data_IF_832784782427
#
_entry.id   IF_832784782427
#
_cell.length_a   1.000
_cell.length_b   1.000
_cell.length_c   1.000
_cell.angle_alpha   90.00
_cell.angle_beta   90.00
_cell.angle_gamma   90.00
#
_symmetry.space_group_name_H-M   'P 1'
#
loop_
_entity.id
_entity.type
_entity.pdbx_description
1 polymer ?
#
# COMPACT_ATOMS: atom_id res chain seq x y z
N UNK A 1 9.59 3.25 -23.49
CA UNK A 1 10.01 2.27 -22.48
C UNK A 1 9.31 3.81 -21.66
N UNK A 2 8.26 3.33 -20.62
CA UNK A 2 8.25 4.95 -20.09
C UNK A 2 9.61 5.36 -18.91
N UNK A 3 9.21 6.96 -19.05
CA UNK A 3 10.53 7.07 -17.80
C UNK A 3 10.33 6.88 -16.50
N UNK A 4 11.10 6.95 -15.41
CA UNK A 4 10.82 7.33 -13.88
C UNK A 4 9.63 8.19 -13.79
N UNK A 5 9.70 9.74 -14.09
CA UNK A 5 8.92 10.43 -13.68
C UNK A 5 7.35 9.95 -14.95
N UNK A 6 7.18 9.37 -15.90
CA UNK A 6 5.93 8.52 -16.66
C UNK A 6 5.31 7.61 -15.32
N UNK A 7 6.38 6.68 -14.70
CA UNK A 7 5.57 5.94 -14.00
C UNK A 7 5.21 6.25 -12.89
N UNK A 8 5.58 7.00 -12.10
CA UNK A 8 5.64 8.09 -10.93
C UNK A 8 3.94 8.86 -11.08
N UNK A 9 3.90 9.18 -12.20
CA UNK A 9 2.39 9.78 -13.01
C UNK A 9 1.41 8.70 -12.88
N UNK A 10 1.68 7.49 -13.48
CA UNK A 10 0.92 6.41 -13.57
C UNK A 10 -0.19 5.75 -12.42
N UNK A 11 1.52 5.43 -11.63
CA UNK A 11 1.25 5.11 -10.11
C UNK A 11 0.49 5.85 -9.22
N UNK A 12 0.56 7.54 -9.34
CA UNK A 12 -0.77 8.87 -9.09
C UNK A 12 -1.83 8.44 -9.46
N UNK A 13 -1.77 8.63 -10.74
CA UNK A 13 -3.14 8.18 -11.43
C UNK A 13 -4.08 6.95 -10.39
N UNK A 14 -3.17 5.76 -10.54
CA UNK A 14 -3.86 4.52 -9.86
C UNK A 14 -4.51 4.70 -8.52
N UNK A 15 -3.79 5.10 -7.64
CA UNK A 15 -4.10 5.44 -6.29
C UNK A 15 -5.27 6.62 -6.19
N UNK A 16 -5.62 7.35 -7.14
CA UNK A 16 -6.40 8.91 -7.27
C UNK A 16 -6.34 9.89 -6.65
N UNK A 17 -5.12 9.81 -6.86
CA UNK A 17 -4.17 11.35 -5.67
C UNK A 17 -4.17 12.53 -7.61
N UNK A 18 -4.57 13.91 -6.69
CA UNK A 18 -3.80 14.73 -7.53
C UNK A 18 -2.65 15.28 -7.31
N UNK A 19 -1.84 15.89 -8.13
CA UNK A 19 -0.46 16.70 -8.44
C UNK A 19 -0.61 17.28 -6.40
N UNK A 20 -1.39 18.14 -6.27
CA UNK A 20 -1.29 18.94 -4.99
C UNK A 20 -1.33 17.84 -3.76
N UNK A 21 -2.02 16.88 -3.88
CA UNK A 21 -1.84 15.99 -2.62
C UNK A 21 -0.97 14.89 -2.68
N UNK A 22 -0.13 14.17 -3.91
CA UNK A 22 1.04 13.96 -3.79
C UNK A 22 2.55 14.68 -3.35
N UNK A 23 1.97 15.93 -3.85
CA UNK A 23 3.02 16.58 -3.70
C UNK A 23 3.31 16.91 -2.15
N UNK A 24 2.04 17.16 -1.27
CA UNK A 24 1.70 17.52 -0.31
C UNK A 24 2.52 16.11 0.74
N UNK A 25 1.95 14.57 0.71
CA UNK A 25 2.74 13.94 1.10
C UNK A 25 4.32 13.90 0.37
N UNK A 26 4.54 14.29 -0.08
CA UNK A 26 6.08 14.09 -0.62
C UNK A 26 6.99 15.03 0.21
N UNK A 27 6.07 16.30 0.63
CA UNK A 27 6.60 17.44 1.71
C UNK A 27 7.34 18.50 0.30
N UNK A 28 6.64 18.22 -1.44
CA UNK A 28 7.20 19.25 -1.94
C UNK A 28 6.20 20.16 -2.67
N UNK A 29 6.33 21.14 -3.53
CA UNK A 29 5.17 21.88 -4.14
C UNK A 29 5.18 20.96 -5.21
N UNK A 30 3.73 21.28 -5.58
CA UNK A 30 2.88 20.84 -6.59
C UNK A 30 3.87 21.08 -8.30
N UNK A 31 4.38 22.25 -8.19
CA UNK A 31 5.50 22.33 -9.43
C UNK A 31 6.73 21.53 -9.15
N UNK A 32 7.10 21.43 -7.92
CA UNK A 32 8.25 20.17 -7.69
C UNK A 32 8.00 18.62 -8.21
N UNK A 33 6.65 18.38 -8.16
CA UNK A 33 5.35 17.06 -7.86
C UNK A 33 5.57 17.24 -10.01
N UNK A 34 5.27 18.29 -10.07
CA UNK A 34 5.15 18.02 -12.26
C UNK A 34 6.54 18.43 -12.57
N UNK A 35 7.61 18.78 -12.20
CA UNK A 35 8.91 18.77 -12.88
C UNK A 35 9.34 17.13 -12.52
N UNK A 36 8.91 16.27 -11.33
CA UNK A 36 9.31 14.75 -11.48
C UNK A 36 8.16 14.35 -12.16
N UNK A 37 7.31 14.32 -12.60
CA UNK A 37 6.22 13.40 -13.05
C UNK A 37 6.79 14.27 -15.01
N UNK A 38 7.90 15.02 -14.98
CA UNK A 38 7.78 15.41 -16.37
C UNK A 38 8.76 14.29 -16.86
N UNK A 39 8.69 14.01 -17.48
CA UNK A 39 10.37 13.28 -18.81
C UNK A 39 11.19 13.95 -18.83
N UNK A 40 11.13 15.28 -18.94
CA UNK A 40 12.28 16.60 -19.26
C UNK A 40 13.19 17.16 -18.56
N UNK A 41 12.73 16.84 -17.13
CA UNK A 41 13.37 17.95 -16.08
C UNK A 41 14.32 17.75 -15.43
N UNK A 42 15.35 16.15 -16.09
CA UNK A 42 16.60 15.76 -14.89
C UNK A 42 16.04 15.69 -13.95
N UNK A 43 15.42 15.85 -13.32
CA UNK A 43 15.23 15.98 -12.20
C UNK A 43 14.08 14.62 -11.11
N UNK A 44 14.52 13.64 -10.48
CA UNK A 44 13.98 12.67 -9.90
C UNK A 44 13.72 13.25 -8.63
N UNK A 45 12.49 12.36 -8.46
CA UNK A 45 12.12 12.43 -6.77
C UNK A 45 13.53 11.71 -5.63
N UNK A 46 13.88 12.53 -4.78
CA UNK A 46 14.85 11.71 -3.60
C UNK A 46 13.91 10.72 -2.72
N UNK A 47 15.06 9.90 -2.31
CA UNK A 47 14.73 8.63 -1.21
C UNK A 47 13.24 8.95 -0.09
N UNK A 48 13.59 10.15 0.60
CA UNK A 48 12.15 10.53 1.27
C UNK A 48 10.73 10.79 0.74
N UNK A 49 11.24 11.50 -0.49
CA UNK A 49 9.75 11.43 -1.39
C UNK A 49 9.00 9.88 -1.61
N UNK A 50 10.08 9.25 -2.18
CA UNK A 50 9.49 7.98 -2.08
C UNK A 50 9.13 7.25 -1.46
N UNK A 51 10.12 7.29 -0.12
CA UNK A 51 9.37 6.40 1.03
C UNK A 51 7.70 7.20 1.51
N UNK A 52 7.76 8.31 1.48
CA UNK A 52 6.19 8.80 1.78
C UNK A 52 5.42 8.47 0.87
N UNK A 53 5.62 8.78 -0.01
CA UNK A 53 4.76 8.37 -1.66
C UNK A 53 4.35 6.53 -1.54
N UNK A 54 5.68 5.69 -1.12
CA UNK A 54 4.98 4.80 -0.87
C UNK A 54 4.25 4.08 0.44
N UNK A 55 4.10 4.82 1.12
CA UNK A 55 3.27 5.04 2.72
C UNK A 55 1.87 5.27 1.59
N UNK A 56 1.69 5.95 1.26
CA UNK A 56 0.47 6.73 0.26
C UNK A 56 0.08 5.59 -0.63
N UNK A 57 1.26 4.07 -0.99
CA UNK A 57 0.10 3.02 -1.86
C UNK A 57 0.77 3.22 -3.32
N UNK A 58 1.97 4.33 -3.52
CA UNK A 58 2.62 4.07 -4.34
C UNK A 58 3.34 2.83 -4.45
N UNK A 59 3.26 1.81 -5.94
CA UNK A 59 4.52 1.05 -6.36
C UNK A 59 6.09 1.93 -6.36
N UNK A 60 7.13 1.81 -5.61
CA UNK A 60 7.62 2.74 -5.60
C UNK A 60 9.02 1.89 -6.44
N UNK A 61 8.96 0.58 -6.68
CA UNK A 61 9.53 -0.96 -7.14
C UNK A 61 9.22 -0.21 -8.69
N UNK A 62 7.83 -0.13 -9.20
CA UNK A 62 7.81 -0.01 -10.46
C UNK A 62 7.99 1.03 -10.96
N UNK A 63 7.60 2.40 -9.88
CA UNK A 63 8.44 3.72 -10.25
C UNK A 63 9.98 3.32 -10.93
N UNK A 64 10.76 2.72 -9.69
CA UNK A 64 12.58 2.97 -10.50
C UNK A 64 12.39 1.87 -11.27
N UNK A 65 12.01 0.65 -11.51
CA UNK A 65 12.37 -0.31 -12.16
C UNK A 65 11.66 -0.94 -13.47
N UNK A 66 10.35 0.08 -13.66
CA UNK A 66 9.11 -0.54 -14.75
C UNK A 66 8.96 -1.75 -14.64
N UNK A 67 9.01 -2.69 -13.38
CA UNK A 67 8.68 -3.66 -13.06
C UNK A 67 7.62 -3.82 -11.67
N UNK A 68 6.61 -3.92 -11.89
CA UNK A 68 6.11 -4.28 -10.96
C UNK A 68 5.96 -5.47 -10.06
N UNK A 69 5.90 -5.27 -8.59
CA UNK A 69 6.15 -6.55 -7.85
C UNK A 69 4.59 -6.87 -7.89
N UNK A 70 4.74 -8.06 -8.40
CA UNK A 70 3.89 -8.99 -8.67
C UNK A 70 3.75 -9.43 -7.24
N UNK A 71 3.52 -8.36 -6.33
CA UNK A 71 3.01 -9.14 -4.70
C UNK A 71 1.87 -9.14 -5.06
N UNK A 72 1.71 -11.32 -5.47
CA UNK A 72 0.59 -11.79 -4.74
C UNK A 72 0.91 -11.89 -3.16
N UNK A 73 -0.53 -11.20 -2.55
CA UNK A 73 -0.16 -10.65 -1.37
C UNK A 73 -0.52 -9.38 -0.90
N UNK A 74 -1.69 -8.80 -0.63
CA UNK A 74 -2.02 -7.65 -0.22
C UNK A 74 -0.93 -7.73 1.56
N UNK A 75 0.46 -7.51 1.54
CA UNK A 75 0.59 -7.64 2.99
C UNK A 75 0.85 -5.90 3.47
N UNK A 76 -0.41 -5.87 3.71
CA UNK A 76 -0.68 -4.56 5.23
C UNK A 76 -0.48 -5.77 5.98
N UNK A 77 -0.66 -7.05 6.38
CA UNK A 77 -0.38 -7.66 7.51
C UNK A 77 1.14 -8.47 7.59
N UNK A 78 1.85 -8.47 8.19
CA UNK A 78 3.19 -9.47 8.26
C UNK A 78 2.25 -11.03 8.84
N UNK A 79 2.86 -11.77 7.93
CA UNK A 79 2.11 -13.22 7.82
C UNK A 79 2.42 -13.68 9.29
N UNK A 80 1.65 -14.40 10.54
CA UNK A 80 1.94 -14.73 11.54
C UNK A 80 3.25 -15.90 11.93
N UNK A 81 3.55 -15.85 12.61
CA UNK A 81 4.93 -16.78 12.51
C UNK A 81 4.63 -18.24 12.28
N UNK A 82 3.54 -18.42 12.26
CA UNK A 82 2.74 -20.33 11.66
C UNK A 82 2.87 -20.04 10.42
N UNK A 83 2.21 -18.83 10.04
CA UNK A 83 1.79 -19.00 8.21
C UNK A 83 3.57 -19.21 7.77
N UNK A 84 4.43 -17.89 8.25
CA UNK A 84 5.94 -18.03 7.73
C UNK A 84 6.37 -19.45 7.35
N UNK A 85 6.34 -19.92 8.95
CA UNK A 85 7.09 -21.45 8.95
C UNK A 85 6.39 -22.89 7.83
N UNK A 86 4.77 -22.51 8.00
CA UNK A 86 4.14 -23.26 6.45
C UNK A 86 4.94 -23.00 4.90
N UNK A 87 4.94 -21.51 4.91
CA UNK A 87 5.47 -21.36 4.05
C UNK A 87 7.13 -21.85 3.45
N UNK A 88 8.15 -21.42 4.71
CA UNK A 88 8.88 -22.05 4.65
C UNK A 88 9.61 -23.64 4.40
N UNK A 89 8.55 -24.65 5.01
CA UNK A 89 8.77 -26.26 4.90
C UNK A 89 7.68 -26.52 3.62
N UNK A 90 7.02 -25.26 2.94
CA UNK A 90 6.50 -25.67 1.75
C UNK A 90 7.63 -25.70 0.51
N UNK A 91 8.27 -24.74 0.70
CA UNK A 91 9.78 -24.17 -0.24
C UNK A 91 10.65 -25.19 0.18
N UNK A 92 10.31 -26.26 0.59
CA UNK A 92 11.55 -27.05 1.00
C UNK A 92 10.98 -28.45 0.30
N UNK A 93 10.04 -28.54 -0.13
CA UNK A 93 9.33 -30.13 -0.20
C UNK A 93 9.70 -30.31 -1.95
N UNK A 94 9.60 -31.47 -2.20
CA UNK A 94 9.80 -31.46 -3.43
C UNK A 94 7.85 -31.54 -4.43
N UNK A 95 8.25 -31.60 -5.80
CA UNK A 95 6.69 -31.49 -6.38
C UNK A 95 5.99 -32.46 -5.96
N UNK A 96 6.23 -33.38 -5.98
CA UNK A 96 5.27 -34.20 -4.90
C UNK A 96 4.68 -34.17 -3.86
N UNK A 97 5.49 -33.62 -2.95
CA UNK A 97 5.14 -33.07 -1.75
C UNK A 97 4.33 -31.66 -1.95
N UNK A 98 4.61 -30.70 -2.72
CA UNK A 98 3.85 -29.97 -3.21
C UNK A 98 2.87 -30.51 -3.81
N UNK A 99 2.41 -31.10 -4.30
CA UNK A 99 0.83 -31.07 -4.60
C UNK A 99 -0.04 -31.89 -3.84
N UNK A 100 0.67 -32.52 -2.93
CA UNK A 100 0.01 -33.53 -1.94
C UNK A 100 -0.93 -32.46 -0.73
N UNK A 101 -0.13 -31.11 -0.68
CA UNK A 101 -0.46 -29.90 0.24
C UNK A 101 -1.38 -29.01 -0.38
N UNK A 102 -1.07 -29.00 -1.84
CA UNK A 102 -1.97 -28.22 -2.52
C UNK A 102 -3.44 -28.87 -2.48
N UNK A 103 -3.14 -30.44 -3.01
CA UNK A 103 -4.72 -31.44 -3.27
C UNK A 103 -5.83 -30.95 -1.58
N UNK A 104 -4.71 -31.21 -0.48
CA UNK A 104 -5.48 -31.01 1.11
C UNK A 104 -5.93 -29.62 1.26
N UNK A 105 -5.12 -28.58 0.65
CA UNK A 105 -5.33 -27.10 1.10
C UNK A 105 -6.84 -26.73 0.01
N UNK A 106 -6.79 -27.84 -0.94
CA UNK A 106 -8.38 -27.80 -1.53
C UNK A 106 -9.26 -28.44 -1.61
N UNK A 107 -8.82 -29.47 -0.99
CA UNK A 107 -9.97 -30.45 -0.03
C UNK A 107 -10.61 -29.61 0.72
N UNK A 108 -9.36 -28.71 1.75
CA UNK A 108 -10.15 -28.09 2.70
C UNK A 108 -11.22 -26.66 2.72
N UNK A 109 -10.76 -26.27 1.29
CA UNK A 109 -11.16 -24.98 0.70
C UNK A 109 -12.86 -25.16 0.24
N UNK A 110 -12.54 -26.06 -0.71
CA UNK A 110 -13.53 -26.41 -1.62
C UNK A 110 -14.92 -27.62 -1.32
N UNK A 111 -14.49 -28.30 0.14
CA UNK A 111 -15.80 -29.22 0.43
C UNK A 111 -16.15 -29.03 1.96
N UNK A 112 -15.15 -28.79 2.73
CA UNK A 112 -15.45 -27.74 4.00
C UNK A 112 -16.48 -29.44 5.11
N UNK A 113 -15.52 -30.32 4.60
CA UNK A 113 -15.85 -31.91 5.59
C UNK A 113 -14.70 -32.68 5.38
N UNK A 114 -14.20 -33.44 6.32
CA UNK A 114 -13.18 -34.23 6.56
C UNK A 114 -13.44 -35.47 6.20
N UNK A 115 -12.98 -36.03 5.07
CA UNK A 115 -13.19 -37.67 4.95
C UNK A 115 -12.11 -38.84 5.64
N UNK A 116 -12.36 -38.47 7.28
CA UNK A 116 -11.33 -39.63 7.71
C UNK A 116 -12.72 -40.25 8.24
N UNK A 117 -13.00 -41.72 8.21
CA UNK A 117 -13.51 -42.44 8.76
C UNK A 117 -14.87 -41.68 9.43
N UNK A 118 -15.60 -41.72 8.13
CA UNK A 118 -17.24 -42.14 8.94
C UNK A 118 -18.12 -41.56 9.96
N UNK A 119 -17.52 -40.51 10.51
CA UNK A 119 -18.58 -39.40 11.30
C UNK A 119 -18.25 -38.72 11.12
N UNK A 120 -19.34 -37.47 10.93
CA UNK A 120 -20.08 -35.90 11.05
C UNK A 120 -19.17 -35.28 11.86
N UNK A 121 -18.38 -34.25 12.05
CA UNK A 121 -18.19 -33.12 12.76
C UNK A 121 -19.16 -32.19 12.84
N UNK A 122 -19.19 -31.45 13.93
CA UNK A 122 -19.81 -30.64 14.01
C UNK A 122 -19.80 -28.97 13.07
N UNK A 123 -20.52 -28.55 12.63
CA UNK A 123 -20.91 -27.09 12.21
C UNK A 123 -20.22 -26.12 13.03
N UNK A 124 -19.08 -25.53 13.18
CA UNK A 124 -19.27 -24.17 13.22
C UNK A 124 -19.29 -23.01 13.03
N UNK A 125 -20.05 -22.09 13.21
CA UNK A 125 -20.85 -20.96 12.57
C UNK A 125 -19.55 -19.80 12.77
N UNK A 126 -19.44 -19.80 11.35
CA UNK A 126 -18.18 -18.41 10.63
C UNK A 126 -18.38 -17.10 11.56
N UNK A 127 -17.41 -16.65 12.94
CA UNK A 127 -17.29 -15.50 13.70
C UNK A 127 -17.71 -14.27 12.55
N UNK A 128 -18.62 -13.96 12.79
CA UNK A 128 -19.78 -12.26 12.00
C UNK A 128 -19.03 -11.08 12.04
N UNK A 129 -18.96 -10.69 10.40
CA UNK A 129 -18.58 -10.12 9.51
C UNK A 129 -18.29 -8.61 9.92
N UNK A 130 -18.56 -8.31 11.60
CA UNK A 130 -18.63 -6.69 11.97
C UNK A 130 -17.09 -6.50 12.64
N UNK A 131 -16.12 -6.82 11.73
CA UNK A 131 -14.23 -6.40 11.95
C UNK A 131 -14.12 -5.82 10.73
N UNK A 132 -15.13 -5.63 9.67
CA UNK A 132 -14.31 -5.02 8.40
C UNK A 132 -14.26 -3.84 8.27
N UNK A 133 -15.91 -2.89 8.65
CA UNK A 133 -16.52 -1.71 9.11
C UNK A 133 -15.05 -0.89 9.46
N UNK A 134 -14.38 -1.23 10.55
CA UNK A 134 -13.78 -0.56 11.22
C UNK A 134 -11.79 0.25 10.17
N UNK A 135 -12.04 -0.68 9.29
CA UNK A 135 -10.58 -0.28 8.61
C UNK A 135 -10.70 1.02 7.61
N UNK A 136 -11.72 1.02 6.98
CA UNK A 136 -11.45 2.35 6.08
C UNK A 136 -11.93 3.79 6.77
N UNK A 137 -12.44 3.71 7.92
CA UNK A 137 -12.55 5.18 8.89
C UNK A 137 -11.13 5.74 9.27
N UNK A 138 -10.32 4.76 9.51
CA UNK A 138 -9.19 5.03 10.06
C UNK A 138 -8.01 6.12 8.98
N UNK A 139 -7.97 5.29 7.68
CA UNK A 139 -7.37 6.11 7.03
C UNK A 139 -8.24 7.41 6.58
N UNK A 140 -9.33 7.32 6.35
CA UNK A 140 -9.75 8.59 6.38
C UNK A 140 -9.25 9.74 7.80
N UNK A 141 -9.78 9.07 8.76
CA UNK A 141 -8.83 10.41 9.91
C UNK A 141 -7.51 10.54 10.04
N UNK A 142 -7.03 9.58 9.00
CA UNK A 142 -5.26 10.16 8.66
C UNK A 142 -5.00 11.42 7.66
N UNK A 143 -6.07 10.94 6.78
CA UNK A 143 -5.63 12.39 5.70
C UNK A 143 -6.63 13.05 6.21
N UNK A 144 -7.49 13.33 6.94
CA UNK A 144 -8.45 14.34 7.92
C UNK A 144 -7.62 15.40 8.72
N UNK A 145 -6.45 14.72 9.12
CA UNK A 145 -5.37 15.18 10.40
C UNK A 145 -4.43 15.72 9.76
N UNK A 146 -3.48 14.90 8.58
CA UNK A 146 -2.81 15.82 7.96
C UNK A 146 -3.59 17.02 6.93
N UNK A 147 -4.45 17.00 6.50
CA UNK A 147 -4.52 18.57 5.68
C UNK A 147 -4.99 19.43 6.74
N UNK A 148 -6.05 19.40 8.23
CA UNK A 148 -5.76 20.25 9.02
C UNK A 148 -4.24 20.69 9.77
N UNK A 149 -3.08 19.61 9.63
CA UNK A 149 -1.91 20.38 10.23
C UNK A 149 -1.17 20.91 9.02
N UNK A 150 -1.53 20.98 7.96
CA UNK A 150 -1.14 21.97 6.65
C UNK A 150 -2.04 22.94 7.07
N UNK A 151 -3.22 22.98 7.61
CA UNK A 151 -3.94 24.60 7.27
C UNK A 151 -3.45 25.05 8.95
N UNK A 152 -2.93 24.71 9.74
CA UNK A 152 -2.48 25.25 10.72
C UNK A 152 -1.04 25.86 10.32
N UNK A 153 -0.37 24.72 9.71
CA UNK A 153 0.95 25.58 9.51
C UNK A 153 0.87 26.88 8.45
N UNK A 154 -0.36 26.78 7.86
CA UNK A 154 -0.05 27.66 6.90
C UNK A 154 -0.65 28.89 7.80
N UNK A 155 -1.87 29.04 8.82
CA UNK A 155 -2.34 29.83 9.56
C UNK A 155 -0.87 30.36 10.30
N UNK A 156 -0.35 29.26 10.89
CA UNK A 156 0.89 30.26 11.55
C UNK A 156 2.03 31.09 11.04
N UNK A 157 2.03 30.55 9.92
CA UNK A 157 3.45 31.22 8.72
C UNK A 157 2.53 32.27 8.06
N UNK A 158 1.22 32.83 8.19
CA UNK A 158 0.61 33.93 8.13
C UNK A 158 0.27 35.21 8.93
N UNK A 159 0.50 34.73 10.12
CA UNK A 159 0.59 35.13 11.61
C UNK A 159 1.53 35.82 11.80
N UNK A 160 3.17 34.79 10.90
CA UNK A 160 3.98 35.44 11.68
C UNK A 160 4.79 36.23 10.42
N UNK A 161 4.63 36.89 9.46
CA UNK A 161 4.80 37.55 8.43
C UNK A 161 4.22 38.81 9.04
N UNK A 162 5.12 39.84 10.21
CA UNK A 162 4.43 41.37 10.13
C UNK A 162 4.97 41.85 9.34
N UNK A 163 4.01 42.80 8.72
CA UNK A 163 3.75 43.78 7.30
C UNK A 163 4.99 44.13 7.39
N UNK A 164 6.06 44.47 6.43
CA UNK A 164 6.86 45.16 6.09
C UNK A 164 5.95 46.72 5.81
N UNK A 165 5.54 47.25 6.39
CA UNK A 165 5.77 48.87 6.40
C UNK A 165 6.44 49.76 5.46
N UNK A 166 5.79 50.06 4.28
CA UNK A 166 6.58 51.07 3.40
C UNK A 166 7.12 52.06 3.92
N UNK A 167 9.07 51.95 3.59
CA UNK A 167 9.62 53.31 3.46
C UNK A 167 10.48 53.31 2.43
#
# INVERSE_FOLDING_TARGET
>A
MSSVGGRLREERMRIGLSQDELAAIGGVTRRTQHAYESDNSGRGPDANYLLAAREAGVDVVYVLTGEHVKTQSSDAFPFSEDEREIVRKYRLLNEGGKGAVEAMINGYLVTGTFTESGKAAKRIPRLASNRAAAMDSETLELVRRALDDQRQRGETRAKKRPGKAKA
#
